data_IF_047739883570
#
_entry.id   IF_047739883570
#
_cell.length_a   1.000
_cell.length_b   1.000
_cell.length_c   1.000
_cell.angle_alpha   90.00
_cell.angle_beta   90.00
_cell.angle_gamma   90.00
#
_symmetry.space_group_name_H-M   'P 1'
#
loop_
_entity.id
_entity.type
_entity.pdbx_description
1 polymer ?
#
# COMPACT_ATOMS: atom_id res chain seq x y z
N UNK A 1 -4.40 58.59 19.26
CA UNK A 1 -3.63 58.87 17.87
C UNK A 1 -2.55 57.89 17.89
N UNK A 2 -3.04 56.90 16.70
CA UNK A 2 -3.38 56.98 15.30
C UNK A 2 -1.39 57.00 14.86
N UNK A 3 -1.20 56.00 13.96
CA UNK A 3 -1.41 55.04 13.10
C UNK A 3 -0.60 53.71 13.44
N UNK A 4 -0.88 52.42 13.20
CA UNK A 4 -0.09 51.27 12.28
C UNK A 4 -0.11 50.80 11.38
N UNK A 5 1.05 51.11 10.91
CA UNK A 5 2.09 50.81 9.56
C UNK A 5 1.53 49.48 8.82
N UNK A 6 0.96 49.18 8.23
CA UNK A 6 0.33 48.04 7.52
C UNK A 6 1.43 47.87 6.42
N UNK A 7 2.45 46.97 6.22
CA UNK A 7 3.34 46.79 4.83
C UNK A 7 2.11 46.49 3.38
N UNK A 8 2.70 47.12 2.26
CA UNK A 8 1.70 47.21 1.35
C UNK A 8 2.15 46.09 0.80
N UNK A 9 1.60 44.89 0.29
CA UNK A 9 1.40 43.58 -0.35
C UNK A 9 1.60 44.19 -1.57
N UNK A 10 2.97 44.23 -2.76
CA UNK A 10 2.75 44.74 -3.49
C UNK A 10 1.61 43.52 -4.40
N UNK A 11 0.69 44.43 -5.15
CA UNK A 11 -0.53 44.06 -6.14
C UNK A 11 0.69 43.65 -7.68
N UNK A 12 0.77 42.32 -8.04
CA UNK A 12 1.43 41.68 -9.16
C UNK A 12 0.87 42.11 -10.21
N UNK A 13 1.26 43.48 -11.16
CA UNK A 13 0.59 43.87 -12.17
C UNK A 13 0.25 43.08 -13.75
N UNK A 14 -0.96 42.18 -13.63
CA UNK A 14 -1.45 41.32 -14.47
C UNK A 14 -1.80 42.43 -15.53
N UNK A 15 -1.42 41.87 -17.47
CA UNK A 15 -1.69 42.64 -18.45
C UNK A 15 -3.17 42.52 -18.66
N UNK A 16 -3.43 43.58 -19.67
CA UNK A 16 -4.96 43.69 -20.10
C UNK A 16 -5.31 42.24 -20.39
N UNK A 17 -4.93 40.96 -20.43
CA UNK A 17 -5.25 39.92 -21.18
C UNK A 17 -5.43 38.91 -19.76
N UNK A 18 -5.03 39.68 -18.72
CA UNK A 18 -4.91 38.59 -17.57
C UNK A 18 -3.70 37.78 -17.47
N UNK A 19 -2.80 38.00 -18.22
CA UNK A 19 -1.82 37.37 -17.73
C UNK A 19 -0.76 38.18 -17.19
N UNK A 20 0.57 37.32 -16.27
CA UNK A 20 1.60 37.41 -15.98
C UNK A 20 2.54 37.88 -15.96
N UNK A 21 3.74 39.35 -15.80
CA UNK A 21 4.76 39.35 -16.53
C UNK A 21 5.32 38.41 -17.01
N UNK A 22 5.72 37.97 -18.21
CA UNK A 22 6.53 36.77 -18.78
C UNK A 22 5.28 35.61 -19.82
N UNK A 23 4.28 35.87 -19.78
CA UNK A 23 2.48 35.68 -20.39
C UNK A 23 2.42 34.29 -19.73
N UNK A 24 2.11 33.81 -18.18
CA UNK A 24 2.09 32.80 -17.91
C UNK A 24 0.52 33.62 -17.37
N UNK A 25 -0.25 32.44 -17.38
CA UNK A 25 -1.67 32.63 -16.43
C UNK A 25 -1.42 32.47 -14.73
N UNK A 26 -2.05 33.54 -14.45
CA UNK A 26 -2.33 33.35 -12.91
C UNK A 26 -2.94 31.79 -12.29
N UNK A 27 -2.60 31.37 -11.81
CA UNK A 27 -3.12 30.00 -11.14
C UNK A 27 -3.91 30.34 -10.81
N UNK A 28 -4.97 29.72 -11.15
CA UNK A 28 -6.47 29.55 -10.92
C UNK A 28 -7.37 28.16 -10.56
N UNK A 29 -7.24 27.79 -9.86
CA UNK A 29 -7.85 26.36 -9.54
C UNK A 29 -9.45 26.42 -9.36
N UNK A 30 -9.86 26.02 -11.20
CA UNK A 30 -11.11 25.90 -10.44
C UNK A 30 -11.86 24.92 -9.81
N UNK A 31 -12.51 25.30 -8.83
CA UNK A 31 -12.85 24.69 -7.65
C UNK A 31 -14.80 24.70 -8.21
N UNK A 32 -14.70 23.86 -9.17
CA UNK A 32 -15.92 23.14 -9.12
C UNK A 32 -17.00 22.88 -8.03
N UNK A 33 -17.79 22.92 -7.29
CA UNK A 33 -18.69 22.75 -6.35
C UNK A 33 -19.07 21.25 -6.90
N UNK A 34 -18.81 20.55 -7.93
CA UNK A 34 -19.68 19.59 -8.15
C UNK A 34 -18.30 18.26 -9.06
N UNK A 35 -17.19 19.10 -8.76
CA UNK A 35 -16.25 18.00 -9.70
C UNK A 35 -15.24 17.19 -8.58
N UNK A 36 -15.49 17.26 -7.29
CA UNK A 36 -14.80 16.51 -6.90
C UNK A 36 -15.35 16.00 -5.49
N UNK A 37 -15.86 14.83 -5.49
CA UNK A 37 -15.81 14.04 -4.34
C UNK A 37 -15.25 13.91 -3.13
N UNK A 38 -14.86 14.97 -2.31
CA UNK A 38 -13.97 14.53 -1.19
C UNK A 38 -13.44 13.44 -0.50
N UNK A 39 -13.94 11.87 -1.35
CA UNK A 39 -13.98 10.69 -1.06
C UNK A 39 -12.78 10.10 -1.32
N UNK A 40 -11.81 9.95 -0.37
CA UNK A 40 -10.85 9.28 -0.49
C UNK A 40 -10.94 7.81 -1.41
N UNK A 41 -9.77 7.98 -2.37
CA UNK A 41 -9.43 6.87 -3.73
C UNK A 41 -9.16 5.57 -2.75
N UNK A 42 -9.11 5.87 -1.31
CA UNK A 42 -9.18 4.09 -0.67
C UNK A 42 -10.68 3.84 -0.31
N UNK A 43 -11.68 4.28 -0.30
CA UNK A 43 -12.79 4.46 0.27
C UNK A 43 -13.82 4.16 -0.79
N UNK A 44 -13.41 5.17 -2.51
CA UNK A 44 -13.70 4.73 -3.49
C UNK A 44 -14.42 3.90 -4.65
N UNK A 45 -13.67 2.88 -4.13
CA UNK A 45 -13.65 1.00 -5.00
C UNK A 45 -14.22 0.44 -3.61
N UNK A 46 -15.58 -0.24 -4.67
CA UNK A 46 -16.01 -1.52 -3.55
C UNK A 46 -14.50 -2.65 -3.33
N UNK A 47 -14.62 -3.41 -1.59
CA UNK A 47 -13.92 -4.46 -1.52
C UNK A 47 -13.78 -5.56 -3.04
N UNK A 48 -14.81 -5.33 -3.64
CA UNK A 48 -14.45 -6.61 -4.82
C UNK A 48 -13.80 -5.37 -5.97
N UNK A 49 -13.43 -5.08 -6.35
CA UNK A 49 -12.33 -4.14 -6.94
C UNK A 49 -10.97 -3.36 -6.48
N UNK A 50 -10.65 -4.20 -5.82
CA UNK A 50 -9.44 -3.79 -5.13
C UNK A 50 -8.06 -3.72 -6.48
N UNK A 51 -6.93 -2.72 -6.02
CA UNK A 51 -5.56 -2.41 -6.89
C UNK A 51 -4.82 -3.17 -5.89
N UNK A 52 -4.34 -4.05 -6.57
CA UNK A 52 -2.87 -4.88 -5.69
C UNK A 52 -1.84 -4.71 -6.66
N UNK A 53 -0.82 -3.60 -5.93
CA UNK A 53 0.33 -3.86 -6.51
C UNK A 53 1.54 -4.62 -6.21
N UNK A 54 1.90 -5.38 -6.80
CA UNK A 54 2.73 -6.50 -5.95
C UNK A 54 4.24 -6.29 -6.58
N UNK A 55 5.42 -5.88 -5.82
CA UNK A 55 6.70 -5.62 -5.87
C UNK A 55 7.23 -7.64 -6.24
N UNK A 56 7.63 -7.38 -7.51
CA UNK A 56 8.47 -8.88 -7.91
C UNK A 56 9.86 -8.61 -7.41
N UNK A 57 10.40 -9.42 -6.93
CA UNK A 57 11.99 -9.11 -6.11
C UNK A 57 12.28 -10.58 -6.58
N UNK A 58 12.98 -10.22 -7.37
CA UNK A 58 14.24 -11.41 -8.51
C UNK A 58 15.39 -11.07 -7.54
N UNK A 59 16.00 -10.50 -6.52
CA UNK A 59 17.04 -10.57 -6.01
C UNK A 59 17.39 -9.23 -4.87
N UNK A 60 17.44 -9.59 -3.53
CA UNK A 60 17.38 -9.26 -2.37
C UNK A 60 18.89 -8.38 -2.48
N UNK A 61 19.71 -9.01 -2.65
CA UNK A 61 21.49 -8.58 -2.78
C UNK A 61 21.62 -7.49 -3.83
N UNK A 62 21.38 -7.78 -4.92
CA UNK A 62 21.33 -6.71 -5.96
C UNK A 62 19.86 -5.86 -6.15
N UNK A 63 19.21 -5.65 -5.06
CA UNK A 63 17.89 -4.64 -4.93
C UNK A 63 17.14 -4.86 -5.98
N UNK A 64 16.84 -5.64 -6.87
CA UNK A 64 16.19 -6.20 -8.29
C UNK A 64 14.79 -6.41 -7.77
N UNK A 65 13.93 -5.30 -8.14
CA UNK A 65 12.27 -5.25 -8.63
C UNK A 65 11.71 -4.80 -9.49
N UNK A 66 10.72 -4.82 -9.73
CA UNK A 66 9.68 -4.58 -10.38
C UNK A 66 8.14 -4.71 -10.05
N UNK A 67 7.40 -3.49 -9.91
CA UNK A 67 5.95 -3.58 -9.67
C UNK A 67 5.12 -4.03 -10.48
N UNK A 68 4.46 -4.83 -10.17
CA UNK A 68 3.19 -5.26 -10.67
C UNK A 68 1.93 -5.20 -10.58
N UNK A 69 1.29 -3.88 -11.07
CA UNK A 69 -0.06 -3.91 -10.66
C UNK A 69 -1.02 -4.83 -10.80
N UNK A 70 -2.13 -5.28 -9.97
CA UNK A 70 -3.43 -5.87 -10.38
C UNK A 70 -4.26 -4.96 -10.19
N UNK A 71 -5.20 -5.17 -11.02
CA UNK A 71 -6.48 -4.47 -10.85
C UNK A 71 -7.46 -5.27 -11.35
N UNK A 72 -9.10 -5.19 -10.50
CA UNK A 72 -9.85 -5.69 -10.59
C UNK A 72 -9.60 -6.92 -9.72
N UNK A 73 -9.09 -7.30 -8.17
CA UNK A 73 -9.23 -8.33 -7.15
C UNK A 73 -10.25 -7.93 -6.36
N UNK A 74 -11.00 -9.01 -6.14
CA UNK A 74 -11.83 -9.21 -5.24
C UNK A 74 -11.09 -9.95 -4.13
N UNK A 75 -11.44 -9.32 -2.91
CA UNK A 75 -10.64 -9.47 -1.93
C UNK A 75 -11.59 -10.39 -0.82
N UNK A 76 -12.64 -10.70 -1.18
CA UNK A 76 -13.50 -11.47 -0.26
C UNK A 76 -13.67 -12.45 -0.58
N UNK A 77 -13.52 -12.77 -1.83
CA UNK A 77 -13.32 -14.22 -2.63
C UNK A 77 -11.94 -14.94 -3.01
N UNK A 78 -11.16 -14.20 -3.17
CA UNK A 78 -10.07 -14.95 -3.97
C UNK A 78 -8.94 -14.91 -2.73
N UNK A 79 -8.12 -16.18 -3.01
CA UNK A 79 -7.02 -16.52 -2.00
C UNK A 79 -5.69 -15.86 -2.23
N UNK A 80 -4.69 -16.13 -1.41
CA UNK A 80 -3.29 -15.84 -1.73
C UNK A 80 -2.99 -17.26 -2.39
N UNK A 81 -3.03 -18.42 -2.72
CA UNK A 81 -2.50 -19.07 -3.88
C UNK A 81 -3.01 -18.66 -5.32
N UNK A 82 -4.07 -18.26 -5.15
CA UNK A 82 -4.74 -18.00 -6.50
C UNK A 82 -4.36 -16.51 -7.34
N UNK A 83 -3.79 -15.80 -6.00
CA UNK A 83 -3.10 -14.26 -6.42
C UNK A 83 -1.65 -14.58 -6.68
N UNK A 84 -1.11 -15.68 -5.83
CA UNK A 84 0.80 -16.09 -6.27
C UNK A 84 0.71 -16.73 -8.13
N UNK A 85 -0.35 -17.35 -8.34
CA UNK A 85 -0.50 -17.69 -9.47
C UNK A 85 -0.65 -17.22 -10.49
N UNK A 86 -1.64 -15.85 -10.25
CA UNK A 86 -2.04 -14.87 -10.74
C UNK A 86 -0.68 -13.46 -11.15
N UNK A 87 -0.04 -13.61 -10.10
CA UNK A 87 1.26 -13.07 -10.20
C UNK A 87 2.06 -13.74 -11.38
N UNK A 88 2.47 -14.72 -11.16
CA UNK A 88 3.38 -15.54 -11.98
C UNK A 88 2.60 -15.83 -13.24
N UNK A 89 1.43 -16.00 -13.77
CA UNK A 89 1.09 -15.73 -15.01
C UNK A 89 1.06 -14.16 -15.88
N UNK A 90 0.86 -13.12 -14.76
CA UNK A 90 1.40 -11.61 -14.87
C UNK A 90 2.53 -11.72 -15.62
N UNK A 91 3.63 -11.77 -14.95
CA UNK A 91 5.01 -11.91 -15.20
C UNK A 91 5.69 -12.63 -16.18
N UNK A 92 4.66 -13.61 -16.81
CA UNK A 92 4.53 -13.93 -17.87
C UNK A 92 4.04 -13.63 -18.92
N UNK A 93 3.33 -12.84 -18.94
CA UNK A 93 2.55 -12.49 -20.27
C UNK A 93 3.21 -10.85 -20.55
N UNK A 94 3.67 -10.10 -19.56
CA UNK A 94 3.96 -8.91 -19.68
C UNK A 94 5.32 -9.16 -20.41
N UNK A 95 5.45 -7.53 -21.54
CA UNK A 95 7.06 -7.71 -21.76
C UNK A 95 8.21 -7.42 -21.22
N UNK A 96 7.41 -6.40 -20.18
CA UNK A 96 8.40 -5.50 -18.93
C UNK A 96 8.97 -6.55 -17.93
N UNK A 97 8.41 -7.51 -17.59
CA UNK A 97 9.02 -8.71 -16.67
C UNK A 97 9.68 -9.74 -17.33
N UNK A 98 10.19 -9.50 -18.59
CA UNK A 98 11.18 -10.10 -19.31
C UNK A 98 12.50 -10.99 -18.65
N UNK A 99 12.93 -9.80 -17.60
CA UNK A 99 14.00 -9.99 -16.98
C UNK A 99 14.19 -10.97 -15.98
N UNK A 100 12.83 -11.31 -15.05
CA UNK A 100 11.90 -11.54 -14.12
C UNK A 100 11.01 -12.96 -14.28
N UNK A 101 11.04 -13.45 -15.78
CA UNK A 101 10.82 -14.78 -16.16
C UNK A 101 11.28 -15.98 -15.94
N UNK A 102 12.90 -15.85 -16.19
CA UNK A 102 13.37 -17.29 -15.41
C UNK A 102 13.35 -17.19 -13.70
N UNK A 103 13.02 -16.11 -13.00
CA UNK A 103 13.14 -16.26 -11.22
C UNK A 103 11.27 -16.25 -11.32
N UNK A 104 10.35 -16.38 -12.18
CA UNK A 104 8.93 -16.66 -11.90
C UNK A 104 8.85 -18.15 -11.33
N UNK A 105 9.36 -18.43 -11.24
CA UNK A 105 8.97 -20.35 -10.81
C UNK A 105 9.68 -20.36 -9.21
N UNK A 106 10.63 -19.67 -8.95
CA UNK A 106 11.16 -19.56 -7.38
C UNK A 106 10.25 -18.58 -6.87
N UNK A 107 9.39 -17.61 -6.98
CA UNK A 107 8.63 -17.15 -6.39
C UNK A 107 7.98 -17.81 -5.51
N UNK A 108 7.63 -17.92 -4.01
CA UNK A 108 6.38 -18.62 -3.31
C UNK A 108 5.79 -17.71 -2.36
N UNK A 109 6.52 -16.86 -1.89
CA UNK A 109 6.06 -16.22 -0.82
C UNK A 109 5.58 -14.58 -1.16
N UNK A 110 4.70 -14.53 -0.49
CA UNK A 110 4.06 -13.20 -0.44
C UNK A 110 4.00 -12.95 1.38
N UNK A 111 3.95 -11.00 0.97
CA UNK A 111 4.69 -10.32 2.62
C UNK A 111 3.73 -8.94 1.41
N UNK A 112 3.23 -8.35 3.46
CA UNK A 112 2.65 -6.88 3.02
C UNK A 112 3.88 -5.74 3.18
N UNK A 113 4.60 -5.26 2.65
CA UNK A 113 5.02 -4.18 2.13
C UNK A 113 4.86 -2.77 3.18
N UNK A 114 3.84 -2.07 3.03
CA UNK A 114 3.81 -0.78 3.78
C UNK A 114 2.44 -1.07 4.37
N UNK A 115 1.77 -0.66 5.42
CA UNK A 115 0.37 -0.46 5.97
C UNK A 115 -0.01 0.92 6.20
N UNK A 116 -1.35 1.01 6.16
CA UNK A 116 -1.86 2.45 6.13
C UNK A 116 -1.40 3.25 7.85
N UNK A 117 -0.63 4.30 7.72
CA UNK A 117 -0.20 4.92 8.79
C UNK A 117 0.68 4.57 9.50
N UNK A 118 1.31 3.53 8.61
CA UNK A 118 2.84 2.92 9.17
C UNK A 118 3.94 4.05 8.97
N UNK A 119 5.46 3.91 9.39
CA UNK A 119 6.77 4.41 8.94
C UNK A 119 6.83 3.93 7.55
N UNK A 120 7.41 4.21 6.66
CA UNK A 120 7.96 3.63 5.54
C UNK A 120 9.19 2.75 5.92
N UNK A 121 9.30 2.09 5.93
CA UNK A 121 10.64 0.93 5.38
C UNK A 121 11.46 1.92 5.12
N UNK A 122 12.67 2.14 5.90
CA UNK A 122 14.18 2.45 4.92
C UNK A 122 14.80 1.55 3.93
N UNK A 123 14.82 0.15 4.00
CA UNK A 123 14.89 -0.67 3.00
C UNK A 123 14.04 -0.78 1.31
N UNK A 124 14.80 -0.08 0.38
CA UNK A 124 13.68 0.09 -0.75
C UNK A 124 13.18 -1.32 -1.41
N UNK A 125 14.01 -2.60 -0.89
CA UNK A 125 13.51 -3.77 -1.54
C UNK A 125 12.61 -4.78 -0.68
N UNK A 126 12.56 -4.53 0.72
CA UNK A 126 11.57 -5.53 1.61
C UNK A 126 11.42 -4.19 2.91
N UNK A 127 10.44 -4.74 3.52
CA UNK A 127 10.89 -4.45 4.88
C UNK A 127 11.30 -5.39 5.97
N UNK A 128 12.27 -5.37 6.81
CA UNK A 128 12.76 -5.96 7.96
C UNK A 128 12.37 -5.68 9.44
N UNK A 129 11.45 -5.22 9.86
CA UNK A 129 10.90 -4.84 10.92
C UNK A 129 10.19 -5.59 11.55
N UNK A 130 9.17 -5.93 10.16
CA UNK A 130 7.90 -7.34 10.09
C UNK A 130 8.36 -8.58 9.72
N UNK A 131 8.12 -9.04 10.22
CA UNK A 131 8.91 -11.01 9.87
C UNK A 131 7.23 -11.82 10.07
N UNK A 132 6.44 -11.16 10.61
CA UNK A 132 4.88 -11.00 10.86
C UNK A 132 3.70 -10.88 9.50
N UNK A 133 4.98 -10.13 8.60
CA UNK A 133 3.35 -10.04 7.77
C UNK A 133 3.44 -10.69 6.82
N UNK A 134 4.18 -12.20 6.82
CA UNK A 134 4.45 -12.80 5.50
C UNK A 134 2.84 -13.61 5.98
N UNK A 135 2.64 -13.72 4.29
CA UNK A 135 1.37 -14.59 4.08
C UNK A 135 1.72 -15.82 4.18
N UNK A 136 1.80 -17.12 5.11
CA UNK A 136 1.98 -18.36 4.73
C UNK A 136 0.94 -19.30 4.48
N UNK A 137 -0.53 -18.85 4.88
CA UNK A 137 -1.36 -19.39 4.91
C UNK A 137 -2.17 -19.24 3.18
N UNK A 138 -1.81 -20.03 2.40
CA UNK A 138 -2.27 -19.84 1.03
C UNK A 138 -3.62 -19.80 0.68
N UNK A 139 -4.66 -20.87 1.63
CA UNK A 139 -5.81 -21.01 1.62
C UNK A 139 -6.70 -20.00 2.08
N UNK A 140 -5.93 -19.22 2.72
CA UNK A 140 -7.09 -17.42 3.28
C UNK A 140 -7.23 -17.07 2.03
N UNK A 141 -8.29 -16.17 2.62
CA UNK A 141 -9.17 -15.04 1.51
C UNK A 141 -8.15 -13.82 2.04
N UNK A 142 -7.90 -12.99 0.88
CA UNK A 142 -7.36 -11.78 1.57
C UNK A 142 -7.99 -11.10 1.91
N UNK A 143 -8.89 -10.99 2.07
CA UNK A 143 -9.74 -10.49 3.48
C UNK A 143 -9.20 -10.16 4.24
N UNK A 144 -9.50 -11.86 4.74
CA UNK A 144 -8.93 -12.28 5.81
C UNK A 144 -7.93 -11.71 7.21
N UNK A 145 -7.11 -11.50 5.95
CA UNK A 145 -5.36 -11.45 5.89
C UNK A 145 -5.29 -10.02 6.34
N UNK A 146 -6.03 -9.08 6.65
CA UNK A 146 -6.33 -7.57 6.62
C UNK A 146 -6.37 -6.87 5.57
N UNK A 147 -6.53 -7.52 3.93
CA UNK A 147 -6.66 -6.36 3.31
C UNK A 147 -8.05 -6.00 2.47
N UNK A 148 -8.63 -5.26 3.38
CA UNK A 148 -9.81 -4.79 2.76
C UNK A 148 -10.80 -5.03 3.47
N UNK A 149 -10.42 -4.99 5.03
CA UNK A 149 -11.70 -5.10 6.36
C UNK A 149 -12.59 -3.80 6.34
N UNK A 150 -13.45 -3.45 6.06
CA UNK A 150 -14.19 -2.16 6.94
C UNK A 150 -14.18 -2.24 8.01
N UNK A 151 -14.10 -1.46 9.07
CA UNK A 151 -14.56 -1.14 10.09
C UNK A 151 -16.08 -1.54 10.28
N UNK A 152 -16.52 -3.13 10.49
CA UNK A 152 -18.03 -3.06 10.55
C UNK A 152 -18.37 -2.20 12.58
N UNK A 153 -19.25 -1.84 12.42
CA UNK A 153 -19.71 -1.38 13.76
C UNK A 153 -19.23 -1.38 14.81
N UNK A 154 -18.85 -0.99 15.56
CA UNK A 154 -18.28 -1.15 17.07
C UNK A 154 -19.33 -1.76 18.05
N UNK A 155 -19.20 -3.36 18.42
CA UNK A 155 -19.75 -4.02 19.65
C UNK A 155 -19.08 -3.42 20.34
N UNK A 156 -19.39 -2.51 21.18
CA UNK A 156 -19.46 -1.80 22.46
C UNK A 156 -19.83 -2.91 23.63
N UNK A 157 -19.78 -4.32 23.48
CA UNK A 157 -20.32 -5.07 24.77
C UNK A 157 -18.78 -5.44 25.03
N UNK A 158 -18.58 -4.50 25.91
CA UNK A 158 -17.85 -4.92 27.44
C UNK A 158 -18.18 -5.91 28.38
N UNK A 159 -17.41 -7.39 27.87
CA UNK A 159 -17.99 -8.89 28.80
C UNK A 159 -16.65 -8.46 29.48
N UNK A 160 -16.87 -7.78 30.45
CA UNK A 160 -15.79 -8.08 31.90
C UNK A 160 -16.19 -9.19 32.38
N UNK A 161 -15.47 -10.29 32.00
CA UNK A 161 -15.33 -11.50 32.24
C UNK A 161 -13.71 -11.73 33.52
N UNK A 162 -13.95 -11.58 34.52
CA UNK A 162 -12.93 -11.76 35.30
C UNK A 162 -11.04 -12.91 35.39
N UNK A 163 -10.91 -12.43 36.10
CA UNK A 163 -9.27 -12.71 36.32
C UNK A 163 -9.56 -14.33 36.35
N UNK A 164 -8.78 -15.41 35.91
CA UNK A 164 -7.55 -16.30 36.07
C UNK A 164 -6.46 -15.99 34.96
N UNK A 165 -5.75 -16.46 35.27
CA UNK A 165 -4.40 -15.81 34.30
C UNK A 165 -4.06 -16.52 33.38
N UNK A 166 -4.82 -16.84 32.43
CA UNK A 166 -4.66 -17.44 31.32
C UNK A 166 -6.20 -16.87 30.24
N UNK A 167 -5.81 -15.31 30.12
CA UNK A 167 -6.91 -14.88 29.05
C UNK A 167 -5.98 -13.43 28.74
N UNK A 168 -4.93 -13.00 28.24
CA UNK A 168 -3.98 -12.32 27.46
C UNK A 168 -4.21 -12.33 26.40
N UNK A 169 -4.74 -13.55 25.69
CA UNK A 169 -4.59 -14.30 23.84
C UNK A 169 -5.07 -13.57 23.06
N UNK A 170 -6.84 -13.47 23.45
CA UNK A 170 -7.98 -12.67 23.00
C UNK A 170 -8.06 -11.44 22.19
N UNK A 171 -6.98 -10.37 23.00
CA UNK A 171 -7.95 -9.12 22.53
C UNK A 171 -6.37 -8.67 21.65
N UNK A 172 -4.97 -9.00 21.58
CA UNK A 172 -4.18 -8.37 20.73
C UNK A 172 -4.46 -9.11 19.24
N UNK A 173 -5.05 -9.90 18.98
CA UNK A 173 -5.86 -10.75 17.54
C UNK A 173 -6.50 -9.62 17.16
N UNK A 174 -6.54 -9.05 17.15
CA UNK A 174 -8.11 -8.33 16.72
C UNK A 174 -8.27 -6.00 16.01
N UNK A 175 -7.27 -5.73 16.68
CA UNK A 175 -6.37 -4.89 16.43
C UNK A 175 -5.91 -4.21 15.09
N UNK A 176 -5.51 -5.06 14.21
CA UNK A 176 -4.90 -5.01 13.24
C UNK A 176 -6.24 -5.39 12.18
N UNK A 177 -6.84 -4.33 11.78
CA UNK A 177 -7.83 -4.02 10.93
C UNK A 177 -7.49 -2.51 9.81
N UNK A 178 -7.17 -3.09 8.33
CA UNK A 178 -6.44 -2.69 7.33
C UNK A 178 -7.40 -2.59 6.35
N UNK A 179 -7.73 -0.74 6.25
CA UNK A 179 -9.23 -0.81 5.61
C UNK A 179 -8.54 0.27 4.31
N UNK A 180 -8.08 -0.69 3.33
CA UNK A 180 -7.46 0.23 1.76
C UNK A 180 -8.24 -0.89 0.79
N UNK A 181 -8.54 -0.54 0.02
CA UNK A 181 -9.11 -1.46 -1.51
C UNK A 181 -7.61 -1.01 -2.64
N UNK A 182 -6.94 -0.74 -2.00
CA UNK A 182 -5.39 -0.69 -2.41
C UNK A 182 -4.01 -0.86 -1.32
N UNK A 183 -3.49 -1.84 -1.78
CA UNK A 183 -2.38 -2.91 -0.88
C UNK A 183 -0.84 -3.00 -1.68
N UNK A 184 0.26 -2.77 -1.17
CA UNK A 184 1.11 -2.85 -1.62
C UNK A 184 1.87 -4.31 -0.48
N UNK A 185 2.59 -5.54 -1.44
CA UNK A 185 3.02 -6.40 -1.46
C UNK A 185 3.71 -6.69 -2.32
N UNK A 186 4.96 -7.42 -1.63
CA UNK A 186 5.89 -8.16 -2.01
C UNK A 186 6.04 -9.61 -2.40
N UNK A 187 6.76 -10.35 -3.45
CA UNK A 187 6.61 -11.22 -4.05
C UNK A 187 7.63 -11.90 -4.48
N UNK A 188 8.23 -12.86 -3.71
CA UNK A 188 9.84 -13.55 -3.58
C UNK A 188 9.58 -14.86 -3.39
N UNK A 189 11.21 -15.39 -3.39
CA UNK A 189 11.51 -16.39 -3.06
C UNK A 189 12.08 -16.87 -1.24
N UNK A 190 11.49 -17.73 -0.88
CA UNK A 190 11.84 -17.67 1.07
C UNK A 190 13.24 -18.10 1.35
N UNK A 191 13.85 -18.77 0.81
CA UNK A 191 14.98 -19.01 1.21
C UNK A 191 15.88 -18.09 0.10
N UNK A 192 15.82 -17.51 -0.53
CA UNK A 192 16.67 -16.31 -0.93
C UNK A 192 16.43 -14.80 0.24
N UNK A 193 15.28 -14.90 0.98
CA UNK A 193 14.86 -14.10 2.24
C UNK A 193 15.74 -13.99 3.23
N UNK A 194 15.48 -15.77 3.82
CA UNK A 194 15.81 -15.96 4.69
C UNK A 194 17.71 -15.91 5.07
N UNK A 195 17.83 -16.44 3.81
CA UNK A 195 19.65 -15.73 3.43
C UNK A 195 20.03 -14.30 3.84
N UNK A 196 19.35 -13.61 3.30
CA UNK A 196 19.50 -11.89 2.97
C UNK A 196 18.94 -11.72 4.60
N UNK A 197 18.56 -11.80 5.84
CA UNK A 197 18.35 -11.96 7.01
C UNK A 197 19.59 -12.27 7.79
N UNK A 198 20.28 -13.15 7.10
CA UNK A 198 21.54 -13.38 8.14
C UNK A 198 22.63 -12.21 7.85
N UNK A 199 22.30 -11.64 6.48
CA UNK A 199 23.62 -11.04 5.86
C UNK A 199 22.83 -9.57 5.17
N UNK A 200 22.19 -9.01 5.50
CA UNK A 200 21.63 -7.91 4.64
C UNK A 200 22.29 -6.73 4.01
N UNK A 201 23.55 -7.48 3.73
CA UNK A 201 24.69 -6.57 2.87
C UNK A 201 24.16 -6.71 1.11
N UNK A 202 24.23 -5.11 0.74
CA UNK A 202 23.87 -4.84 -0.78
C UNK A 202 25.18 -4.75 -1.54
N UNK A 203 24.73 -5.68 -2.98
CA UNK A 203 25.87 -6.01 -3.85
C UNK A 203 25.18 -4.87 -4.26
N UNK A 204 26.27 -4.09 -5.44
CA UNK A 204 26.62 -3.05 -6.61
C UNK A 204 27.14 -3.58 -8.02
#
# INVERSE_FOLDING_TARGET
MATEERSEAQQEQVDENGLLPGGFHPFRPVLGTNDFSNVETNHARPLTDAVITVRVIKSFAYRSMKALVLRGIDLTSMTVEELKERCKEEVGKQPAFKAFRSAKDRLDTLKIYTRAHGAKTTNLIINLDHTDWILNDGSKKLQELGLGESPSHKDHRRRTLTCSHETLVLIHSNIYRYSENEAELSFFNRDDYEEFLKDPETKW
#
